data_IF_591593554754
#
_entry.id   IF_591593554754
#
_cell.length_a   1.000
_cell.length_b   1.000
_cell.length_c   1.000
_cell.angle_alpha   90.00
_cell.angle_beta   90.00
_cell.angle_gamma   90.00
#
_symmetry.space_group_name_H-M   'P 1'
#
loop_
_entity.id
_entity.type
_entity.pdbx_description
1 polymer ?
#
# COMPACT_ATOMS: atom_id res chain seq x y z
N UNK A 1 8.19 -7.06 11.99
CA UNK A 1 7.83 -5.46 11.61
C UNK A 1 6.57 -5.76 12.39
N UNK A 2 5.92 -4.52 13.15
CA UNK A 2 4.47 -3.97 13.60
C UNK A 2 4.23 -3.97 12.45
N UNK A 3 2.82 -3.61 12.10
CA UNK A 3 1.69 -3.09 10.97
C UNK A 3 1.18 -2.00 12.32
N UNK A 4 1.75 -2.18 13.22
CA UNK A 4 0.30 -1.23 14.58
C UNK A 4 0.48 1.17 13.86
N UNK A 5 0.94 1.43 12.79
CA UNK A 5 1.32 2.57 12.36
C UNK A 5 1.06 2.95 11.01
N UNK A 6 0.48 1.99 10.44
CA UNK A 6 0.38 1.82 9.19
C UNK A 6 -1.09 3.16 8.44
N UNK A 7 -1.93 3.06 9.85
CA UNK A 7 -2.95 4.49 9.84
C UNK A 7 -2.43 6.10 9.58
N UNK A 8 -0.97 5.89 10.03
CA UNK A 8 -0.34 7.58 10.10
C UNK A 8 0.30 7.88 8.82
N UNK A 9 0.59 7.05 7.98
CA UNK A 9 1.04 6.74 6.79
C UNK A 9 0.34 7.81 5.62
N UNK A 10 0.98 9.02 5.18
CA UNK A 10 0.90 9.85 4.19
C UNK A 10 1.21 9.99 2.79
N UNK A 11 0.52 10.34 1.62
CA UNK A 11 1.46 10.94 0.07
C UNK A 11 2.75 11.48 0.29
N UNK A 12 3.31 10.80 0.37
CA UNK A 12 5.00 11.54 0.13
C UNK A 12 6.02 10.47 1.47
N UNK A 13 5.64 9.21 2.00
CA UNK A 13 6.08 9.23 3.03
C UNK A 13 7.38 7.74 2.68
N UNK A 14 8.31 7.92 2.99
CA UNK A 14 9.10 6.68 2.15
C UNK A 14 8.80 5.00 3.13
N UNK A 15 8.82 4.44 1.96
CA UNK A 15 8.85 2.91 2.67
C UNK A 15 9.98 1.83 2.14
N UNK A 16 11.10 1.33 2.91
CA UNK A 16 12.19 0.77 2.62
C UNK A 16 11.89 -0.39 3.02
N UNK A 17 12.07 -0.89 2.09
CA UNK A 17 12.17 -2.74 1.95
C UNK A 17 13.89 -3.11 1.73
N UNK A 18 14.42 -3.74 2.68
CA UNK A 18 15.68 -4.32 2.89
C UNK A 18 15.77 -5.85 2.96
N UNK A 19 15.89 -6.20 1.34
CA UNK A 19 16.00 -7.76 1.12
C UNK A 19 17.87 -7.77 1.31
N UNK A 20 18.29 -8.90 1.06
CA UNK A 20 19.77 -9.26 1.20
C UNK A 20 20.50 -9.00 -0.16
N UNK A 21 19.90 -8.93 -1.08
CA UNK A 21 20.50 -8.38 -2.46
C UNK A 21 20.35 -6.88 -2.84
N UNK A 22 19.14 -6.20 -2.08
CA UNK A 22 19.05 -4.78 -2.37
C UNK A 22 17.89 -4.02 -1.69
N UNK A 23 18.39 -2.60 -1.40
CA UNK A 23 17.35 -1.85 -0.77
C UNK A 23 16.27 -1.51 -1.85
N UNK A 24 15.19 -1.40 -1.66
CA UNK A 24 13.67 -1.04 -2.41
C UNK A 24 13.32 0.35 -1.79
N UNK A 25 13.11 1.84 -2.22
CA UNK A 25 12.29 2.40 -1.67
C UNK A 25 11.55 2.75 -1.96
N UNK A 26 10.44 2.74 -1.49
CA UNK A 26 9.09 3.28 -2.12
C UNK A 26 8.57 4.80 -1.80
N UNK A 27 7.92 5.11 -2.21
CA UNK A 27 7.57 6.67 -1.63
C UNK A 27 5.41 6.49 -2.16
N UNK A 28 4.75 6.54 -0.68
CA UNK A 28 3.52 6.32 -0.37
C UNK A 28 2.80 7.40 -1.77
N UNK A 29 1.74 7.23 -2.10
CA UNK A 29 0.97 7.75 -3.20
C UNK A 29 -0.17 7.81 -2.93
N UNK A 30 -0.89 7.33 -2.40
CA UNK A 30 -1.86 6.92 -2.25
C UNK A 30 -2.30 5.93 -1.17
N UNK A 31 -3.78 6.55 -0.73
CA UNK A 31 -4.21 5.95 0.55
C UNK A 31 -5.78 5.70 0.43
N UNK A 32 -6.02 4.63 0.80
CA UNK A 32 -7.62 4.50 0.63
C UNK A 32 -7.78 3.95 2.14
N UNK A 33 -8.40 4.86 2.98
CA UNK A 33 -8.85 4.85 4.79
C UNK A 33 -9.68 3.69 4.81
N UNK A 34 -11.16 3.10 4.17
CA UNK A 34 -11.73 2.25 4.21
C UNK A 34 -12.20 1.74 3.13
N UNK A 35 -12.14 0.22 2.71
CA UNK A 35 -12.56 -0.04 1.99
C UNK A 35 -12.99 -1.88 2.31
N UNK A 36 -13.57 -2.64 1.63
CA UNK A 36 -14.43 -3.63 2.02
C UNK A 36 -13.33 -4.48 2.54
N UNK A 37 -13.30 -5.59 3.13
CA UNK A 37 -12.17 -7.17 3.25
C UNK A 37 -12.64 -7.62 1.67
N UNK A 38 -13.27 -7.39 1.38
CA UNK A 38 -12.99 -8.71 -0.03
C UNK A 38 -13.06 -7.48 -1.64
N UNK A 39 -12.57 -6.32 -1.19
CA UNK A 39 -11.95 -5.50 -2.20
C UNK A 39 -10.07 -6.33 -2.77
N UNK A 40 -10.29 -7.30 -3.62
CA UNK A 40 -9.59 -8.30 -3.72
C UNK A 40 -8.56 -6.90 -5.54
N UNK A 41 -9.33 -5.84 -5.85
CA UNK A 41 -8.78 -5.42 -7.15
C UNK A 41 -7.04 -4.56 -6.04
N UNK A 42 -7.14 -4.07 -4.89
CA UNK A 42 -6.50 -3.29 -4.03
C UNK A 42 -4.83 -3.89 -4.00
N UNK A 43 -5.33 -5.32 -4.29
CA UNK A 43 -3.59 -6.48 -4.73
C UNK A 43 -3.23 -7.07 -5.84
N UNK A 44 -4.17 -6.12 -7.25
CA UNK A 44 -4.00 -6.57 -8.88
C UNK A 44 -2.53 -6.24 -8.89
N UNK A 45 -1.89 -6.64 -10.10
CA UNK A 45 -0.82 -6.22 -10.55
C UNK A 45 -0.23 -4.61 -11.02
N UNK A 46 -1.76 -4.29 -11.57
CA UNK A 46 -2.32 -2.54 -11.74
C UNK A 46 -3.14 -2.38 -9.96
N UNK A 47 -2.19 -1.74 -8.90
CA UNK A 47 -3.67 -2.30 -8.14
C UNK A 47 -4.82 -1.00 -8.21
N UNK A 48 -5.92 -1.61 -7.81
CA UNK A 48 -6.99 -0.14 -7.62
C UNK A 48 -8.24 -0.94 -6.60
N UNK A 49 -8.80 -0.05 -6.12
CA UNK A 49 -10.37 -0.29 -5.80
C UNK A 49 -11.64 -0.91 -6.28
N UNK A 50 -11.90 -2.15 -6.37
CA UNK A 50 -12.99 -2.56 -7.20
C UNK A 50 -14.58 -2.02 -6.60
N UNK A 51 -14.13 -1.50 -5.35
CA UNK A 51 -15.45 -1.18 -4.13
C UNK A 51 -15.06 0.55 -4.49
N UNK A 52 -13.71 1.49 -4.06
CA UNK A 52 -13.83 2.25 -4.59
C UNK A 52 -13.57 3.55 -5.73
N UNK A 53 -14.35 3.79 -6.44
CA UNK A 53 -14.16 4.44 -7.31
C UNK A 53 -13.31 5.68 -7.35
N UNK A 54 -12.08 5.91 -8.18
CA UNK A 54 -11.12 6.59 -8.16
C UNK A 54 -9.51 6.35 -7.79
N UNK A 55 -9.99 4.95 -6.43
CA UNK A 55 -8.68 4.64 -6.25
C UNK A 55 -7.61 3.77 -6.96
N UNK A 56 -6.71 4.08 -6.70
CA UNK A 56 -5.12 3.49 -7.41
C UNK A 56 -5.32 3.71 -8.87
N UNK A 57 -4.70 2.80 -9.30
CA UNK A 57 -3.81 2.88 -10.64
C UNK A 57 -4.31 2.38 -12.12
N UNK A 58 -4.20 2.90 -13.20
CA UNK A 58 -4.74 2.35 -14.46
C UNK A 58 -3.74 2.00 -15.11
N UNK A 59 -2.00 2.25 -15.10
CA UNK A 59 -0.95 1.87 -15.82
C UNK A 59 -0.25 0.95 -14.90
N UNK A 60 0.63 -0.06 -15.98
CA UNK A 60 1.51 -1.04 -14.84
C UNK A 60 2.25 0.10 -15.03
N UNK A 61 3.36 -0.32 -13.62
CA UNK A 61 4.38 0.13 -12.61
C UNK A 61 4.71 -0.75 -11.34
N UNK A 62 5.77 -0.15 -10.56
CA UNK A 62 6.23 -0.86 -9.82
C UNK A 62 5.79 -0.36 -8.15
N UNK A 63 4.62 -0.98 -7.54
CA UNK A 63 4.06 -0.93 -6.62
C UNK A 63 4.20 -1.82 -5.56
N UNK A 64 4.10 -1.13 -4.16
CA UNK A 64 4.31 -1.71 -2.78
C UNK A 64 2.76 -1.87 -2.46
N UNK A 65 1.82 -2.39 -1.93
CA UNK A 65 0.72 -2.55 -1.41
C UNK A 65 0.68 -3.01 -0.10
N UNK A 66 0.21 -2.40 1.01
CA UNK A 66 0.07 -2.37 2.73
C UNK A 66 -1.31 -2.22 3.21
N UNK A 67 -1.97 -3.34 3.66
CA UNK A 67 -3.16 -3.72 4.11
C UNK A 67 -3.48 -3.91 5.87
N UNK A 68 -4.25 -3.47 5.84
CA UNK A 68 -4.39 -3.67 7.62
C UNK A 68 -6.11 -3.07 8.02
N UNK A 69 -6.54 -4.41 8.74
CA UNK A 69 -7.59 -4.17 9.37
C UNK A 69 -7.71 -2.45 9.87
N UNK A 70 -9.29 -1.95 9.92
CA UNK A 70 -9.51 -0.61 9.90
C UNK A 70 -11.33 -0.82 11.02
N UNK A 71 -11.41 -0.12 11.93
CA UNK A 71 -10.63 0.72 12.56
C UNK A 71 -10.04 -0.44 13.40
N UNK A 72 -8.91 -0.23 14.23
CA UNK A 72 -8.22 -1.03 15.15
C UNK A 72 -8.95 -2.21 16.22
N UNK A 73 -9.14 -3.46 16.11
CA UNK A 73 -9.57 -4.40 16.95
C UNK A 73 -10.82 -4.92 16.17
N UNK A 74 -11.37 -4.42 14.88
CA UNK A 74 -12.27 -4.40 14.32
C UNK A 74 -11.73 -5.16 12.90
N UNK A 75 -12.64 -6.33 12.66
CA UNK A 75 -12.57 -7.01 11.09
C UNK A 75 -13.30 -6.40 10.12
N UNK A 76 -14.11 -5.16 10.27
CA UNK A 76 -15.39 -4.84 9.33
C UNK A 76 -14.72 -4.51 7.83
N UNK A 77 -13.56 -3.60 8.51
CA UNK A 77 -12.92 -2.85 6.69
C UNK A 77 -11.53 -2.84 6.65
N UNK A 78 -10.88 -2.78 5.61
CA UNK A 78 -9.55 -2.48 5.51
C UNK A 78 -9.30 -1.22 5.13
N UNK A 79 -7.68 -0.95 5.71
CA UNK A 79 -7.28 0.43 5.55
C UNK A 79 -6.29 -0.36 4.43
N UNK A 80 -5.77 0.39 3.00
CA UNK A 80 -4.85 0.29 1.99
C UNK A 80 -4.13 2.07 2.24
N UNK A 81 -2.48 1.08 1.39
CA UNK A 81 -1.84 1.95 1.51
C UNK A 81 -0.92 1.57 0.28
N UNK A 82 -0.95 2.33 -0.72
CA UNK A 82 -0.26 2.35 -1.88
C UNK A 82 1.25 3.65 -2.21
N UNK A 83 2.57 2.57 -1.94
CA UNK A 83 3.48 3.38 -2.77
C UNK A 83 4.24 2.64 -4.22
N UNK A 84 5.05 3.72 -4.33
CA UNK A 84 5.57 3.57 -5.76
C UNK A 84 6.58 3.47 -5.90
N UNK A 85 7.83 2.49 -6.43
CA UNK A 85 9.04 2.50 -6.38
C UNK A 85 9.54 4.00 -6.64
N UNK A 86 10.56 4.23 -6.16
CA UNK A 86 11.60 5.03 -6.32
C UNK A 86 12.93 5.39 -6.53
N UNK A 87 13.32 4.51 -5.96
CA UNK A 87 15.00 3.85 -6.13
C UNK A 87 15.65 2.32 -5.67
N UNK A 88 16.21 2.10 -6.57
CA UNK A 88 16.68 0.58 -6.04
C UNK A 88 18.17 0.58 -5.83
N UNK A 89 18.94 0.39 -4.60
CA UNK A 89 20.13 0.44 -4.37
C UNK A 89 20.36 -1.06 -4.04
N UNK A 90 21.78 -1.93 -4.73
CA UNK A 90 22.03 -3.03 -4.72
C UNK A 90 22.98 -3.31 -3.38
N UNK A 91 23.30 -4.39 -2.66
CA UNK A 91 23.97 -4.51 -1.51
C UNK A 91 25.17 -4.35 -1.70
#
# INVERSE_FOLDING_TARGET
MSLRHLDRLRPGDRLVLATREATYTYVVDQVLPRTSARDGGVLKPVPRSDVRAGYGYRTAGYYLTLTTCTPAYTSTYRLVVWGKLRSTTPR
#
